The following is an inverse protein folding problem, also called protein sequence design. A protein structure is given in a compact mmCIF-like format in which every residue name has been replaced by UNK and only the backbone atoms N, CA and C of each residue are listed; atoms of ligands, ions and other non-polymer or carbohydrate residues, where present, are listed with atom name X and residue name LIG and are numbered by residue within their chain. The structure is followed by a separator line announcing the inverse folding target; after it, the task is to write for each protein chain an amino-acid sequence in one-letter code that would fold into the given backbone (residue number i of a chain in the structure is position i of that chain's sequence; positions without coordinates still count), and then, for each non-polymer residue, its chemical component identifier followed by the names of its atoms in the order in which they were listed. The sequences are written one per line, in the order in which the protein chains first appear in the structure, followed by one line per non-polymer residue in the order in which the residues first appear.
data_IF_373857567549
#
_entry.id   IF_373857567549
#
_cell.length_a   1.000
_cell.length_b   1.000
_cell.length_c   1.000
_cell.angle_alpha   90.00
_cell.angle_beta   90.00
_cell.angle_gamma   90.00
#
_symmetry.space_group_name_H-M   'P 1'
#
loop_
_entity.id
_entity.type
_entity.pdbx_description
1 polymer ?
#
# COMPACT_ATOMS: atom_id res chain seq x y z
N UNK A 1 18.89 -27.73 -5.85
CA UNK A 1 18.72 -27.71 -6.92
C UNK A 1 19.69 -27.85 -8.43
N UNK A 2 20.25 -26.93 -8.54
CA UNK A 2 21.64 -26.64 -9.43
C UNK A 2 22.29 -28.22 -9.39
N UNK A 3 22.25 -28.93 -8.25
CA UNK A 3 22.80 -30.10 -7.92
C UNK A 3 22.39 -31.18 -8.44
N UNK A 4 21.11 -31.13 -8.72
CA UNK A 4 20.25 -32.22 -8.71
C UNK A 4 20.11 -32.35 -10.66
N UNK A 5 19.83 -31.00 -11.09
CA UNK A 5 20.09 -31.06 -12.60
C UNK A 5 21.58 -31.42 -13.28
N UNK A 6 22.27 -30.94 -12.30
CA UNK A 6 23.44 -31.56 -13.02
C UNK A 6 23.70 -32.92 -13.11
N UNK A 7 22.93 -34.19 -12.40
CA UNK A 7 23.26 -35.16 -12.46
C UNK A 7 22.01 -35.68 -13.79
N UNK A 8 21.18 -35.09 -14.60
CA UNK A 8 20.26 -35.04 -15.12
C UNK A 8 21.25 -36.01 -16.57
N UNK A 9 21.00 -37.06 -17.33
CA UNK A 9 21.79 -37.73 -18.59
C UNK A 9 20.73 -36.68 -19.29
N UNK A 10 21.73 -36.33 -20.76
CA UNK A 10 21.29 -36.17 -21.85
C UNK A 10 20.13 -36.83 -22.69
N UNK A 11 18.92 -35.99 -22.84
CA UNK A 11 17.79 -36.18 -23.69
C UNK A 11 17.50 -35.39 -25.11
N UNK A 12 16.63 -36.26 -25.64
CA UNK A 12 15.64 -35.23 -26.47
C UNK A 12 13.98 -34.71 -25.64
N UNK A 13 14.29 -35.30 -24.54
CA UNK A 13 13.10 -34.68 -24.14
C UNK A 13 13.14 -33.37 -23.73
N UNK A 14 12.00 -32.50 -23.47
CA UNK A 14 11.94 -31.28 -23.24
C UNK A 14 11.78 -31.20 -21.11
N UNK A 15 12.57 -30.88 -20.58
CA UNK A 15 12.84 -30.89 -19.13
C UNK A 15 12.56 -29.50 -18.96
N UNK A 16 11.19 -29.63 -17.90
CA UNK A 16 10.69 -28.48 -16.97
C UNK A 16 11.26 -28.81 -15.32
N UNK A 17 11.43 -27.58 -14.78
CA UNK A 17 11.93 -27.90 -13.29
C UNK A 17 10.90 -26.65 -12.92
N UNK A 18 10.17 -27.43 -12.06
CA UNK A 18 9.32 -26.66 -11.02
C UNK A 18 10.05 -26.62 -9.49
N UNK A 19 10.41 -25.25 -8.97
CA UNK A 19 10.98 -25.09 -8.08
C UNK A 19 10.21 -23.80 -6.96
N UNK A 20 10.56 -23.88 -6.07
CA UNK A 20 10.36 -22.80 -4.45
C UNK A 20 11.04 -22.29 -3.92
N UNK A 21 11.57 -21.12 -4.23
CA UNK A 21 12.42 -20.44 -3.17
C UNK A 21 13.04 -19.43 -3.60
N UNK A 22 13.70 -18.09 -3.01
CA UNK A 22 14.53 -17.25 -3.35
C UNK A 22 15.83 -17.68 -4.66
N UNK A 23 15.62 -16.93 -5.26
CA UNK A 23 17.34 -17.08 -6.47
C UNK A 23 18.14 -15.97 -5.54
N UNK A 24 19.46 -16.30 -5.64
CA UNK A 24 20.94 -15.42 -5.18
C UNK A 24 20.81 -14.29 -5.68
N UNK A 25 20.55 -14.11 -6.72
CA UNK A 25 20.55 -12.82 -7.66
C UNK A 25 19.87 -12.11 -7.08
N UNK A 26 18.74 -12.02 -6.48
CA UNK A 26 17.50 -10.93 -5.66
C UNK A 26 17.95 -10.74 -4.20
N UNK A 27 18.41 -11.28 -4.02
CA UNK A 27 19.37 -10.85 -2.78
C UNK A 27 20.60 -10.76 -1.92
N UNK A 28 21.42 -10.28 -2.68
CA UNK A 28 23.29 -10.48 -2.92
C UNK A 28 23.50 -10.15 -1.71
N UNK A 29 22.82 -9.91 -0.61
CA UNK A 29 23.53 -9.55 0.58
C UNK A 29 23.02 -11.16 1.86
N UNK A 30 22.10 -11.90 1.09
CA UNK A 30 21.70 -13.13 2.07
C UNK A 30 22.71 -14.27 0.99
N UNK A 31 23.02 -15.00 2.43
CA UNK A 31 24.06 -16.12 2.07
C UNK A 31 23.89 -17.13 2.31
N UNK A 32 22.87 -18.45 1.90
CA UNK A 32 22.59 -19.45 2.99
C UNK A 32 22.39 -20.49 1.46
N UNK A 33 22.08 -21.89 2.11
CA UNK A 33 22.35 -23.09 1.09
C UNK A 33 20.48 -23.15 0.70
N UNK A 34 19.91 -22.23 1.64
CA UNK A 34 18.38 -22.49 1.22
C UNK A 34 18.13 -21.45 -0.58
N UNK A 35 19.15 -20.62 -0.51
CA UNK A 35 19.21 -19.77 -1.70
C UNK A 35 19.28 -20.87 -2.89
N UNK A 36 18.67 -20.31 -4.62
CA UNK A 36 18.32 -21.05 -5.63
C UNK A 36 19.66 -20.47 -6.50
N UNK A 37 20.60 -20.98 -6.38
CA UNK A 37 22.23 -20.27 -6.85
C UNK A 37 21.57 -20.14 -8.47
N UNK A 38 21.36 -19.00 -9.35
CA UNK A 38 21.36 -18.65 -10.14
C UNK A 38 22.08 -19.01 -11.34
N UNK A 39 23.74 -18.59 -11.06
CA UNK A 39 24.76 -19.09 -11.82
C UNK A 39 24.69 -21.21 -12.00
N UNK A 40 24.27 -21.71 -11.07
CA UNK A 40 23.94 -23.36 -11.36
C UNK A 40 22.54 -23.70 -12.13
N UNK A 41 21.36 -22.69 -11.94
CA UNK A 41 20.78 -22.69 -13.12
C UNK A 41 20.82 -22.52 -14.76
N UNK A 42 21.86 -21.86 -14.46
CA UNK A 42 21.94 -20.96 -16.08
C UNK A 42 23.33 -21.75 -16.75
N UNK A 43 23.89 -22.63 -15.83
CA UNK A 43 24.53 -23.75 -16.25
C UNK A 43 24.14 -25.08 -16.57
N UNK A 44 23.15 -25.22 -16.21
CA UNK A 44 21.99 -26.27 -16.20
C UNK A 44 21.10 -26.01 -17.26
N UNK A 45 20.50 -24.81 -17.88
CA UNK A 45 20.32 -24.34 -19.07
C UNK A 45 21.07 -24.29 -20.39
N UNK A 46 22.73 -24.06 -19.86
CA UNK A 46 23.81 -23.87 -21.25
C UNK A 46 24.06 -24.97 -21.56
N UNK A 47 24.18 -26.13 -20.82
CA UNK A 47 24.23 -27.70 -21.00
C UNK A 47 23.12 -28.24 -21.77
N UNK A 48 22.00 -27.64 -21.87
CA UNK A 48 20.71 -27.89 -22.55
C UNK A 48 19.93 -29.78 -21.70
N UNK A 49 20.46 -29.81 -20.35
CA UNK A 49 19.98 -30.44 -19.07
C UNK A 49 18.66 -30.20 -18.98
N UNK A 50 17.85 -28.91 -19.06
CA UNK A 50 16.85 -28.24 -18.78
C UNK A 50 16.60 -27.18 -19.68
N UNK A 51 15.17 -27.41 -19.87
CA UNK A 51 14.85 -25.91 -20.95
C UNK A 51 14.05 -24.87 -20.37
N UNK A 52 13.41 -24.98 -19.03
CA UNK A 52 12.80 -24.05 -18.41
C UNK A 52 12.84 -24.64 -17.15
N UNK A 53 12.99 -23.30 -15.97
CA UNK A 53 12.61 -23.41 -14.43
C UNK A 53 11.53 -22.54 -14.16
N UNK A 54 10.49 -22.81 -13.81
CA UNK A 54 8.97 -22.55 -13.42
C UNK A 54 9.03 -21.98 -11.99
N UNK A 55 9.53 -20.82 -11.08
CA UNK A 55 9.89 -20.67 -9.75
C UNK A 55 8.72 -20.05 -9.11
N UNK A 56 8.36 -20.73 -7.81
CA UNK A 56 7.55 -19.88 -6.86
C UNK A 56 8.26 -19.46 -5.79
N UNK A 57 7.42 -18.79 -4.62
CA UNK A 57 7.93 -17.92 -3.61
C UNK A 57 7.82 -16.67 -3.77
N UNK A 58 8.01 -15.95 -4.64
CA UNK A 58 8.00 -14.41 -5.32
C UNK A 58 6.61 -14.53 -5.52
N UNK A 59 5.64 -13.61 -5.31
CA UNK A 59 4.21 -12.48 -5.46
C UNK A 59 4.18 -12.17 -7.25
N UNK A 60 5.71 -11.36 -7.37
CA UNK A 60 5.37 -10.44 -8.37
C UNK A 60 5.60 -11.37 -9.99
N UNK A 61 5.11 -11.03 -10.95
CA UNK A 61 5.86 -11.80 -12.27
C UNK A 61 7.17 -11.18 -12.41
N UNK A 62 8.04 -12.29 -12.45
CA UNK A 62 9.25 -11.72 -12.63
C UNK A 62 10.02 -12.83 -13.28
N UNK A 63 10.98 -12.01 -14.27
CA UNK A 63 12.05 -12.92 -15.20
C UNK A 63 13.39 -12.54 -14.53
N UNK A 64 14.03 -13.76 -14.35
CA UNK A 64 15.48 -14.13 -13.87
C UNK A 64 16.30 -14.23 -14.95
N UNK A 65 17.69 -13.91 -14.49
CA UNK A 65 19.20 -13.70 -15.08
C UNK A 65 18.65 -13.29 -16.48
N UNK A 66 19.62 -14.01 -17.39
CA UNK A 66 19.66 -13.33 -18.96
C UNK A 66 18.98 -13.91 -19.53
N UNK A 67 18.67 -15.59 -19.54
CA UNK A 67 18.32 -16.06 -20.45
C UNK A 67 16.78 -16.20 -21.05
N UNK A 68 15.58 -15.84 -20.33
CA UNK A 68 14.89 -15.72 -20.51
C UNK A 68 14.03 -16.83 -20.19
N UNK A 69 14.40 -17.87 -19.05
CA UNK A 69 14.48 -19.13 -18.98
C UNK A 69 13.84 -19.02 -17.81
N UNK A 70 13.77 -18.38 -16.78
CA UNK A 70 13.66 -18.86 -15.42
C UNK A 70 13.09 -17.65 -14.88
N UNK A 71 11.69 -18.10 -14.47
CA UNK A 71 10.74 -17.12 -14.12
C UNK A 71 9.76 -17.52 -12.95
N UNK A 72 9.34 -16.68 -12.01
CA UNK A 72 8.66 -16.52 -11.05
C UNK A 72 7.08 -15.73 -11.48
N UNK A 73 6.24 -17.48 -11.63
CA UNK A 73 4.80 -16.62 -12.00
C UNK A 73 3.98 -15.49 -11.25
N UNK A 74 4.40 -15.49 -10.48
CA UNK A 74 4.04 -14.61 -9.26
C UNK A 74 2.71 -15.20 -8.27
N UNK A 75 1.79 -14.79 -8.12
CA UNK A 75 0.86 -15.40 -7.35
C UNK A 75 -0.41 -14.55 -7.93
N UNK A 76 -1.40 -15.29 -8.52
CA UNK A 76 -2.66 -15.43 -9.37
C UNK A 76 -3.50 -14.00 -8.70
N UNK A 77 -3.66 -14.07 -7.68
CA UNK A 77 -4.27 -12.83 -6.83
C UNK A 77 -2.86 -12.28 -6.03
N UNK A 78 -2.92 -10.41 -6.48
CA UNK A 78 -2.47 -9.89 -5.21
C UNK A 78 -2.49 -10.09 -4.05
N UNK A 79 -1.29 -9.79 -3.06
CA UNK A 79 -1.37 -10.56 -1.64
C UNK A 79 -0.93 -8.87 -0.98
N UNK A 80 -0.29 -7.98 -1.37
CA UNK A 80 0.51 -6.97 -1.27
C UNK A 80 0.45 -5.66 -1.66
N UNK A 81 0.60 -4.89 -1.57
CA UNK A 81 0.56 -2.55 -1.98
C UNK A 81 2.10 -2.99 -2.67
N UNK A 82 3.07 -3.91 -2.38
CA UNK A 82 4.07 -3.91 -2.89
C UNK A 82 4.73 -4.54 -3.77
N UNK A 83 3.88 -5.59 -4.74
CA UNK A 83 3.83 -6.34 -5.53
C UNK A 83 3.99 -5.70 -7.23
N UNK A 84 5.09 -6.02 -7.58
CA UNK A 84 5.26 -5.66 -8.76
C UNK A 84 4.62 -6.48 -10.11
N UNK A 85 3.34 -6.39 -10.89
CA UNK A 85 2.94 -6.47 -11.78
C UNK A 85 2.07 -8.47 -11.16
N UNK A 86 1.41 -7.99 -10.19
CA UNK A 86 0.77 -9.36 -9.72
C UNK A 86 -0.82 -9.63 -10.38
N UNK A 87 -1.25 -10.83 -9.99
CA UNK A 87 -2.44 -11.62 -10.55
C UNK A 87 -2.24 -12.35 -12.09
N UNK A 88 -0.84 -12.27 -12.32
CA UNK A 88 -0.60 -13.01 -13.46
C UNK A 88 -0.55 -14.60 -13.35
N UNK A 89 -0.98 -15.30 -14.26
CA UNK A 89 -0.32 -16.98 -14.68
C UNK A 89 1.05 -16.65 -15.95
N UNK A 90 1.27 -17.28 -16.29
CA UNK A 90 2.26 -17.56 -16.98
C UNK A 90 2.32 -18.78 -18.38
N UNK A 91 1.36 -18.64 -19.35
CA UNK A 91 1.35 -19.53 -20.32
C UNK A 91 2.83 -19.37 -21.13
N UNK A 92 3.70 -20.81 -21.11
CA UNK A 92 5.14 -20.93 -21.60
C UNK A 92 5.20 -22.14 -22.65
N UNK A 93 5.09 -21.62 -23.54
CA UNK A 93 5.55 -22.11 -25.48
C UNK A 93 6.74 -22.98 -25.31
N UNK A 94 7.28 -24.17 -25.43
CA UNK A 94 8.71 -24.48 -25.26
C UNK A 94 9.20 -25.31 -26.79
N UNK A 95 8.71 -24.90 -27.96
CA UNK A 95 9.04 -25.35 -29.39
C UNK A 95 10.25 -25.21 -30.23
N UNK A 96 10.91 -24.44 -29.34
CA UNK A 96 12.24 -23.93 -30.05
C UNK A 96 13.44 -24.06 -29.53
N UNK A 97 14.03 -23.22 -29.45
CA UNK A 97 15.49 -22.96 -29.11
C UNK A 97 15.53 -21.65 -27.74
N UNK A 98 14.38 -20.61 -27.88
CA UNK A 98 13.52 -20.00 -27.15
C UNK A 98 12.42 -20.22 -26.48
N UNK A 99 11.80 -19.95 -25.34
CA UNK A 99 10.59 -20.21 -24.65
C UNK A 99 9.93 -18.88 -24.91
N UNK A 100 8.99 -18.90 -25.69
CA UNK A 100 7.58 -17.96 -24.91
C UNK A 100 6.89 -17.90 -24.11
N UNK A 101 7.26 -16.94 -23.57
CA UNK A 101 6.91 -16.71 -22.08
C UNK A 101 5.45 -15.61 -21.96
N UNK A 102 4.36 -16.09 -22.21
CA UNK A 102 3.37 -14.86 -21.73
C UNK A 102 2.82 -14.93 -20.58
N UNK A 103 2.46 -13.14 -20.05
CA UNK A 103 1.53 -13.17 -19.19
C UNK A 103 0.35 -13.19 -19.50
N UNK A 104 -0.64 -13.68 -18.40
CA UNK A 104 -1.94 -13.18 -18.50
C UNK A 104 -2.52 -13.18 -17.50
N UNK A 105 -3.38 -11.91 -17.26
CA UNK A 105 -4.08 -11.67 -15.93
C UNK A 105 -5.25 -12.61 -15.54
N UNK A 106 -4.92 -13.04 -14.69
CA UNK A 106 -6.21 -13.71 -13.93
C UNK A 106 -6.65 -13.44 -12.79
N UNK A 107 -6.07 -12.84 -11.83
CA UNK A 107 -6.35 -11.84 -10.86
C UNK A 107 -7.35 -10.59 -10.86
N UNK A 108 -8.21 -11.16 -10.29
CA UNK A 108 -9.34 -9.99 -9.72
C UNK A 108 -9.35 -9.05 -8.73
N UNK A 109 -8.71 -9.27 -7.64
CA UNK A 109 -8.43 -8.02 -6.68
C UNK A 109 -7.11 -6.65 -6.98
N UNK A 110 -7.54 -5.77 -6.80
CA UNK A 110 -6.65 -4.45 -7.22
C UNK A 110 -6.40 -4.50 -5.17
N UNK A 111 -4.87 -4.20 -5.18
CA UNK A 111 -4.23 -3.81 -4.31
C UNK A 111 -3.44 -2.24 -4.49
N UNK A 112 -4.12 -0.72 -3.91
CA UNK A 112 -3.52 0.37 -4.58
C UNK A 112 -3.23 1.29 -3.10
N UNK A 113 -1.66 1.69 -3.16
CA UNK A 113 -1.73 2.72 -2.42
C UNK A 113 -1.38 4.03 -3.13
N UNK A 114 -1.34 4.98 -2.42
CA UNK A 114 -1.94 6.06 -2.86
C UNK A 114 -1.61 7.31 -1.42
N UNK A 115 -0.02 8.22 -1.87
CA UNK A 115 -0.28 9.39 -0.32
C UNK A 115 -0.24 10.80 -1.75
N UNK A 116 -0.79 11.55 -0.22
CA UNK A 116 -1.53 12.99 -1.06
C UNK A 116 -1.45 13.72 -0.02
N UNK A 117 -0.96 14.82 -0.43
CA UNK A 117 -0.62 16.20 0.78
C UNK A 117 -2.03 16.84 0.46
N UNK A 118 -3.45 17.03 1.62
CA UNK A 118 -4.18 18.07 1.39
C UNK A 118 -4.03 19.59 2.24
N UNK A 119 -4.20 20.50 1.33
CA UNK A 119 -4.57 22.01 2.35
C UNK A 119 -5.60 22.22 1.67
N UNK A 120 -6.55 22.24 0.92
CA UNK A 120 -8.25 22.71 1.06
C UNK A 120 -9.03 21.73 0.32
N UNK A 121 -10.00 22.29 -0.05
CA UNK A 121 -11.19 21.87 -0.60
C UNK A 121 -10.75 20.99 -2.49
N UNK A 122 -9.93 21.86 -3.00
CA UNK A 122 -9.60 21.43 -4.35
C UNK A 122 -9.21 19.81 -4.42
N UNK A 123 -8.13 19.93 -3.45
CA UNK A 123 -6.66 18.47 -3.14
C UNK A 123 -8.64 17.29 -2.21
N UNK A 124 -9.20 17.76 -1.65
CA UNK A 124 -10.32 16.87 -0.73
C UNK A 124 -11.05 16.09 -2.32
N UNK A 125 -11.78 17.25 -3.61
CA UNK A 125 -12.35 16.57 -4.20
C UNK A 125 -11.04 16.09 -5.20
N UNK A 126 -9.80 16.39 -5.56
CA UNK A 126 -9.52 15.40 -6.36
C UNK A 126 -9.19 14.02 -5.61
N UNK A 127 -9.15 14.13 -4.03
CA UNK A 127 -8.72 12.76 -3.51
C UNK A 127 -10.07 12.05 -4.02
N UNK A 128 -11.52 12.60 -3.68
CA UNK A 128 -12.88 11.85 -4.04
C UNK A 128 -12.90 11.16 -5.72
N UNK A 129 -12.53 12.05 -6.57
CA UNK A 129 -12.52 11.88 -7.88
C UNK A 129 -11.64 10.93 -8.32
N UNK A 130 -10.39 10.82 -7.27
CA UNK A 130 -9.77 9.89 -7.78
C UNK A 130 -10.19 8.10 -6.92
N UNK A 131 -10.67 8.39 -6.23
CA UNK A 131 -11.23 7.08 -5.47
C UNK A 131 -12.94 6.83 -6.24
N UNK A 132 -13.12 7.92 -6.67
CA UNK A 132 -14.93 7.97 -7.69
C UNK A 132 -14.24 6.92 -8.89
N UNK A 133 -12.91 6.82 -9.45
CA UNK A 133 -12.61 6.05 -11.34
C UNK A 133 -12.23 4.42 -10.53
N UNK A 134 -12.39 4.27 -10.04
CA UNK A 134 -12.06 2.52 -9.47
C UNK A 134 -13.25 1.87 -10.39
N UNK A 135 -13.14 1.14 -11.12
CA UNK A 135 -14.15 0.44 -11.46
C UNK A 135 -14.60 -0.86 -11.02
N UNK A 136 -14.27 -1.54 -10.37
CA UNK A 136 -14.78 -2.77 -9.64
C UNK A 136 -14.05 -2.54 -8.10
N UNK A 137 -14.94 -1.53 -7.35
CA UNK A 137 -14.59 -1.19 -5.98
C UNK A 137 -15.13 -2.19 -4.99
N UNK A 138 -15.98 -2.89 -5.10
CA UNK A 138 -15.71 -4.23 -4.03
C UNK A 138 -14.66 -4.85 -4.43
N UNK A 139 -13.63 -5.25 -5.32
CA UNK A 139 -12.72 -5.46 -5.33
C UNK A 139 -11.40 -5.10 -5.24
N UNK A 140 -11.60 -3.97 -4.70
CA UNK A 140 -10.67 -2.76 -4.55
C UNK A 140 -10.00 -2.49 -3.40
N UNK A 141 -8.90 -2.58 -3.29
CA UNK A 141 -8.33 -2.55 -1.61
C UNK A 141 -7.67 -0.84 -1.63
N UNK A 142 -7.71 -0.10 -0.97
CA UNK A 142 -7.36 0.95 -1.02
C UNK A 142 -6.25 1.66 0.00
N UNK A 143 -4.56 1.95 0.16
CA UNK A 143 -4.12 2.29 1.06
C UNK A 143 -3.96 3.74 0.90
N UNK A 144 -4.25 4.72 1.87
CA UNK A 144 -4.12 6.14 1.49
C UNK A 144 -2.76 6.49 3.16
N UNK A 145 -1.62 7.54 1.94
CA UNK A 145 -1.15 8.29 3.67
C UNK A 145 -1.36 9.76 3.31
N UNK A 146 -2.23 10.39 3.92
CA UNK A 146 -2.85 11.23 3.75
C UNK A 146 -2.08 12.49 5.06
N UNK A 147 -1.24 13.49 4.40
CA UNK A 147 -0.58 14.48 5.39
C UNK A 147 -1.07 15.82 4.86
N UNK A 148 -1.20 17.13 5.63
CA UNK A 148 -1.34 18.69 5.17
C UNK A 148 -1.62 18.80 6.26
N UNK A 149 -2.05 20.64 5.94
CA UNK A 149 -3.21 20.97 6.86
C UNK A 149 -4.60 21.39 6.36
N UNK A 150 -5.29 20.95 7.42
CA UNK A 150 -7.00 21.26 7.03
C UNK A 150 -7.71 22.00 7.99
N UNK A 151 -8.95 23.15 7.75
CA UNK A 151 -9.72 23.21 8.52
C UNK A 151 -10.40 22.24 9.36
N UNK A 152 -11.24 22.17 10.61
CA UNK A 152 -12.22 21.67 10.93
C UNK A 152 -12.86 20.99 10.28
N UNK A 153 -13.64 22.46 9.09
CA UNK A 153 -14.62 21.75 8.30
C UNK A 153 -14.61 20.69 7.10
N UNK A 154 -13.00 21.41 6.65
CA UNK A 154 -12.45 20.20 6.15
C UNK A 154 -11.96 18.94 6.37
N UNK A 155 -12.14 19.17 7.12
CA UNK A 155 -11.38 17.52 7.78
C UNK A 155 -12.91 16.79 8.13
N UNK A 156 -13.56 17.24 8.66
CA UNK A 156 -15.18 16.58 8.46
C UNK A 156 -15.40 16.66 7.41
N UNK A 157 -15.57 16.89 6.58
CA UNK A 157 -15.80 16.66 4.87
C UNK A 157 -15.16 15.61 4.68
N UNK A 158 -13.50 15.46 4.63
CA UNK A 158 -12.65 14.28 4.53
C UNK A 158 -12.99 13.18 5.12
N UNK A 159 -13.47 13.03 6.31
CA UNK A 159 -13.47 12.12 7.19
C UNK A 159 -15.27 11.41 6.58
N UNK A 160 -16.20 12.17 5.76
CA UNK A 160 -17.63 11.59 5.64
C UNK A 160 -17.30 11.40 4.23
N UNK A 161 -16.48 11.78 3.66
CA UNK A 161 -16.09 11.17 1.94
C UNK A 161 -15.51 10.15 2.10
N UNK A 162 -14.23 9.83 3.56
CA UNK A 162 -13.80 8.28 2.78
C UNK A 162 -14.68 7.49 3.88
N UNK A 163 -15.70 7.60 4.41
CA UNK A 163 -16.67 6.74 5.32
C UNK A 163 -17.42 6.57 3.79
N UNK A 164 -18.23 7.14 3.23
CA UNK A 164 -18.43 7.02 2.07
C UNK A 164 -17.77 5.89 1.22
N UNK A 165 -16.75 6.35 0.75
CA UNK A 165 -15.80 5.25 -0.08
C UNK A 165 -15.57 3.85 0.69
N UNK A 166 -15.51 4.08 1.65
CA UNK A 166 -15.27 2.67 2.63
C UNK A 166 -16.73 2.11 2.47
N UNK A 167 -17.50 2.46 2.80
CA UNK A 167 -18.76 1.35 2.23
C UNK A 167 -18.80 0.36 0.91
N UNK A 168 -18.18 1.13 0.08
CA UNK A 168 -18.31 0.59 -1.46
C UNK A 168 -16.98 -0.42 -1.51
N UNK A 169 -15.69 0.24 -1.43
CA UNK A 169 -14.48 -0.53 -1.42
C UNK A 169 -14.46 -1.70 -0.76
N UNK A 170 -13.44 -2.57 -1.21
CA UNK A 170 -13.10 -4.18 -0.19
C UNK A 170 -12.68 -3.26 0.79
N UNK A 171 -12.19 -2.48 1.08
CA UNK A 171 -10.57 -1.96 2.42
C UNK A 171 -10.94 -0.59 1.67
N UNK A 172 -10.75 0.26 2.73
CA UNK A 172 -10.00 1.44 2.38
C UNK A 172 -9.54 1.83 4.09
N UNK A 173 -8.35 2.19 3.66
CA UNK A 173 -7.07 2.13 4.90
C UNK A 173 -6.49 3.18 4.82
N UNK A 174 -6.98 4.49 5.78
CA UNK A 174 -5.51 5.70 6.39
C UNK A 174 -4.59 5.18 6.82
N UNK A 175 -3.43 4.67 6.62
CA UNK A 175 -1.98 4.26 7.35
C UNK A 175 -1.55 5.65 8.08
N UNK A 176 -1.77 5.12 9.24
CA UNK A 176 -1.44 6.20 10.70
C UNK A 176 0.41 6.64 10.52
N UNK A 177 1.16 5.61 9.99
CA UNK A 177 2.38 5.87 9.64
C UNK A 177 2.88 6.95 8.78
N UNK A 178 2.24 7.40 8.06
CA UNK A 178 2.55 8.23 7.10
C UNK A 178 1.03 9.19 6.71
N UNK A 179 0.80 9.49 7.95
CA UNK A 179 -0.44 10.51 7.90
C UNK A 179 -0.42 11.34 9.02
N UNK A 180 -0.22 12.43 8.39
CA UNK A 180 0.24 13.18 9.43
C UNK A 180 -0.48 14.64 9.15
N UNK A 181 -1.90 15.31 9.93
CA UNK A 181 -2.70 16.44 9.76
C UNK A 181 -2.46 17.54 10.61
N UNK A 182 -2.71 18.38 10.52
CA UNK A 182 -2.48 19.47 10.64
C UNK A 182 -4.29 19.98 10.84
N UNK A 183 -4.87 20.38 12.06
CA UNK A 183 -6.16 20.80 12.09
C UNK A 183 -6.09 22.18 12.54
N UNK A 184 -6.48 22.91 11.83
CA UNK A 184 -6.57 24.66 12.35
C UNK A 184 -8.03 25.04 11.89
N UNK A 185 -8.39 25.42 13.39
CA UNK A 185 -10.01 25.92 13.40
C UNK A 185 -10.07 27.19 12.43
N UNK A 186 -10.91 27.08 11.43
CA UNK A 186 -11.80 28.50 10.85
C UNK A 186 -12.06 29.21 11.54
N UNK A 187 -12.23 30.48 11.67
CA UNK A 187 -13.21 31.83 12.22
C UNK A 187 -14.91 31.46 12.48
N UNK A 188 -15.52 30.60 11.49
CA UNK A 188 -16.40 30.11 11.91
C UNK A 188 -16.41 28.72 12.63
N UNK A 189 -15.58 28.09 13.10
CA UNK A 189 -15.59 26.72 13.53
C UNK A 189 -14.94 26.99 15.51
N UNK A 190 -14.97 28.61 15.68
CA UNK A 190 -14.17 28.48 17.19
C UNK A 190 -15.55 28.49 17.85
N UNK A 191 -16.87 28.79 16.89
CA UNK A 191 -18.26 29.10 17.89
C UNK A 191 -19.02 27.75 17.72
N UNK A 192 -18.37 26.26 17.14
CA UNK A 192 -19.31 25.41 17.06
C UNK A 192 -18.84 24.47 17.70
N UNK A 193 -17.41 25.15 18.29
CA UNK A 193 -17.11 23.87 19.56
C UNK A 193 -17.44 23.80 20.90
N UNK A 194 -18.61 24.87 20.88
CA UNK A 194 -19.65 25.03 22.01
C UNK A 194 -18.68 25.27 23.40
N UNK A 195 -17.88 25.42 23.17
CA UNK A 195 -16.79 25.88 24.54
C UNK A 195 -17.04 27.33 24.42
N UNK A 196 -17.36 27.67 26.14
CA UNK A 196 -17.34 29.05 26.62
C UNK A 196 -16.73 29.32 27.57
N UNK A 197 -16.76 30.84 27.97
CA UNK A 197 -15.28 31.29 29.00
C UNK A 197 -14.05 30.81 28.86
N UNK A 198 -13.60 30.76 29.61
CA UNK A 198 -12.28 30.10 29.83
C UNK A 198 -11.65 29.56 28.71
N UNK A 199 -12.31 28.30 28.43
CA UNK A 199 -12.20 27.54 27.51
C UNK A 199 -12.63 27.87 26.24
N UNK A 200 -13.42 28.61 26.05
CA UNK A 200 -13.46 29.41 24.45
C UNK A 200 -12.17 30.79 24.51
N UNK A 201 -11.78 31.14 25.46
CA UNK A 201 -10.88 32.11 24.96
C UNK A 201 -9.27 31.50 25.20
N UNK A 202 -8.78 30.09 25.72
CA UNK A 202 -8.05 29.31 25.51
C UNK A 202 -8.07 29.19 24.26
N UNK A 203 -9.36 28.25 23.31
CA UNK A 203 -9.11 28.05 22.07
C UNK A 203 -8.61 29.21 21.28
N UNK A 204 -9.28 30.58 21.64
CA UNK A 204 -8.66 31.49 20.55
C UNK A 204 -8.12 32.07 20.56
N UNK A 205 -6.87 31.83 21.86
CA UNK A 205 -5.52 32.15 22.08
C UNK A 205 -4.72 31.32 21.24
N UNK A 206 -5.13 29.58 21.44
CA UNK A 206 -3.88 29.18 20.90
C UNK A 206 -4.40 28.91 18.93
N UNK A 207 -5.35 29.09 18.49
CA UNK A 207 -5.37 30.23 17.04
C UNK A 207 -4.91 31.11 16.58
N UNK A 208 -4.82 32.21 17.32
CA UNK A 208 -3.64 33.22 17.27
C UNK A 208 -2.38 32.84 17.51
N UNK A 209 -2.09 31.97 17.93
CA UNK A 209 -0.63 31.34 17.94
C UNK A 209 -0.19 30.60 17.39
N UNK A 210 -1.20 29.70 16.78
CA UNK A 210 -1.04 29.03 15.61
C UNK A 210 -1.07 29.69 14.80
N UNK A 211 -1.41 30.92 13.79
CA UNK A 211 -1.71 31.38 12.95
C UNK A 211 0.02 32.68 12.83
N UNK A 212 0.44 32.77 13.78
CA UNK A 212 1.36 34.01 14.37
C UNK A 212 2.97 33.83 13.64
N UNK A 213 3.17 32.03 13.45
CA UNK A 213 4.60 32.13 12.70
C UNK A 213 5.54 31.87 14.24
N UNK A 214 6.40 31.13 14.05
CA UNK A 214 7.30 30.71 14.91
C UNK A 214 7.63 29.34 15.87
N UNK A 215 8.05 29.17 16.78
CA UNK A 215 8.45 27.78 17.25
C UNK A 215 6.95 27.53 18.42
N UNK A 216 6.52 28.72 18.53
CA UNK A 216 5.13 28.51 19.22
C UNK A 216 4.00 28.24 18.38
N UNK A 217 3.83 28.72 17.27
CA UNK A 217 3.19 28.32 16.29
C UNK A 217 2.75 26.70 16.18
N UNK A 218 3.92 26.21 15.98
CA UNK A 218 4.14 24.51 16.02
C UNK A 218 3.28 23.78 17.46
N UNK A 219 3.55 24.43 18.20
CA UNK A 219 3.30 23.55 20.06
C UNK A 219 1.49 24.28 19.74
N UNK A 220 1.11 25.54 19.18
CA UNK A 220 -0.48 25.37 19.37
C UNK A 220 -1.26 24.73 18.60
N UNK A 221 -0.83 24.57 17.26
CA UNK A 221 -1.25 23.26 16.12
C UNK A 221 -1.42 21.82 17.14
N UNK A 222 0.01 21.57 17.42
CA UNK A 222 0.17 20.47 17.65
C UNK A 222 -1.48 20.07 18.89
N UNK A 223 -1.38 20.98 20.14
CA UNK A 223 -2.45 21.28 21.04
C UNK A 223 -3.75 21.90 20.22
N UNK A 224 -4.17 22.54 19.10
CA UNK A 224 -5.73 22.60 18.66
C UNK A 224 -5.69 21.02 17.91
N UNK A 225 -5.04 20.01 17.42
CA UNK A 225 -5.43 18.49 16.90
C UNK A 225 -5.40 18.17 17.77
N UNK A 226 -4.82 17.92 19.21
CA UNK A 226 -5.38 17.24 20.14
C UNK A 226 -7.02 17.96 21.07
N UNK A 227 -7.04 18.97 20.85
CA UNK A 227 -8.43 19.50 21.71
C UNK A 227 -9.46 18.66 20.18
N UNK A 228 -9.13 19.15 18.95
CA UNK A 228 -10.58 18.51 17.70
C UNK A 228 -10.45 17.15 18.64
N UNK A 229 -9.33 16.24 18.19
CA UNK A 229 -9.36 14.79 19.03
C UNK A 229 -10.40 14.53 20.09
N UNK A 230 -10.24 15.30 21.30
CA UNK A 230 -11.02 15.09 22.55
C UNK A 230 -12.28 15.52 22.38
N UNK A 231 -12.70 16.64 21.31
CA UNK A 231 -13.91 16.59 21.31
C UNK A 231 -14.48 15.90 20.53
N UNK A 232 -14.46 15.33 19.35
CA UNK A 232 -15.16 14.44 18.46
C UNK A 232 -14.83 13.31 19.11
N UNK A 233 -13.93 12.67 19.91
CA UNK A 233 -13.65 11.49 20.02
C UNK A 233 -15.02 11.21 21.12
N UNK A 234 -15.61 12.47 22.25
CA UNK A 234 -16.49 12.32 23.22
C UNK A 234 -18.11 12.40 22.48
N UNK A 235 -17.88 12.57 21.13
CA UNK A 235 -19.30 12.60 20.55
C UNK A 235 -19.58 11.40 19.91
N UNK A 236 -18.84 9.54 20.27
CA UNK A 236 -18.99 8.34 19.79
C UNK A 236 -19.73 7.64 20.89
N UNK A 237 -19.63 7.96 22.54
CA UNK A 237 -19.87 7.28 23.57
C UNK A 237 -20.92 8.11 24.19
N UNK A 238 -22.20 8.24 23.60
CA UNK A 238 -23.51 8.70 24.26
C UNK A 238 -23.63 7.62 25.65
N UNK A 239 -22.86 7.94 26.74
CA UNK A 239 -23.31 7.43 28.00
C UNK A 239 -23.07 8.46 28.73
N UNK A 240 -24.37 8.97 29.57
CA UNK A 240 -24.75 9.74 30.51
C UNK A 240 -23.90 9.68 31.68
N UNK A 241 -23.11 10.50 32.04
CA UNK A 241 -22.63 10.40 33.38
C UNK A 241 -23.62 11.35 34.14
N UNK A 242 -24.48 10.66 34.76
CA UNK A 242 -25.68 10.88 36.01
C UNK A 242 -24.56 11.23 37.28
N UNK A 243 -24.72 12.32 37.17
CA UNK A 243 -23.56 12.57 38.89
C UNK A 243 -24.68 12.71 40.06
N UNK A 244 -24.77 11.56 40.62
CA UNK A 244 -25.36 11.34 41.95
C UNK A 244 -24.89 12.43 42.80
N UNK A 245 -25.65 13.19 43.70
CA UNK A 245 -25.33 13.88 44.69
C UNK A 245 -25.62 13.10 45.46
#
# INVERSE_FOLDING_TARGET
MADACGRLEPSDALRVVAGHGAVDAMWPESRGPELISLQGVEAALDAVLVHYFALGDRHSTTSVGKTGRVWYSGAPEPTDFNEVDPGNVLVVDLDGEQPRVEPHRVGTWSFVQQGMHLAGHADIDALDDWLGQFAAKSLTIVRLSLAGQLSVSQKARLDAMLADHGEILATLDVHEPGSEFVVIPDELDISDFGLSGYAGEALSDLVAAARSGGEQAADAREALTLLYRLVHAGGSDGGALEVRR
#
